data_IF_365812405147
#
_entry.id   IF_365812405147
#
_cell.length_a   1.000
_cell.length_b   1.000
_cell.length_c   1.000
_cell.angle_alpha   90.00
_cell.angle_beta   90.00
_cell.angle_gamma   90.00
#
_symmetry.space_group_name_H-M   'P 1'
#
loop_
_entity.id
_entity.type
_entity.pdbx_description
1 polymer ?
#
# COMPACT_ATOMS: atom_id res chain seq x y z
N UNK A 1 -3.68 53.72 6.81
CA UNK A 1 -2.89 52.67 5.96
C UNK A 1 -3.82 51.33 6.60
N UNK A 2 -4.07 50.33 5.12
CA UNK A 2 -4.84 49.00 5.67
C UNK A 2 -3.63 48.60 5.30
N UNK A 3 -3.65 47.45 6.17
CA UNK A 3 -2.18 46.11 5.45
C UNK A 3 -2.90 45.51 4.73
N UNK A 4 -2.72 45.11 3.62
CA UNK A 4 -2.74 44.08 2.42
C UNK A 4 -2.74 42.78 2.74
N UNK A 5 -3.83 42.09 3.33
CA UNK A 5 -4.16 40.52 3.53
C UNK A 5 -3.85 39.71 2.07
N UNK A 6 -2.38 38.99 2.70
CA UNK A 6 -1.65 38.13 2.11
C UNK A 6 -2.61 36.90 1.78
N UNK A 7 -3.17 36.56 0.46
CA UNK A 7 -3.91 35.53 0.19
C UNK A 7 -3.02 34.83 0.42
N UNK A 8 -3.34 33.45 1.23
CA UNK A 8 -2.26 31.99 1.31
C UNK A 8 -3.21 31.33 0.11
N UNK A 9 -2.80 31.13 -1.10
CA UNK A 9 -3.30 30.07 -2.16
C UNK A 9 -2.67 28.90 -1.24
N UNK A 10 -3.34 27.99 -0.76
CA UNK A 10 -3.59 26.40 -0.68
C UNK A 10 -3.31 26.34 -1.68
N UNK A 11 -2.69 25.79 -2.79
CA UNK A 11 -2.52 24.66 -3.81
C UNK A 11 -3.27 23.60 -3.63
N UNK A 12 -4.19 23.38 -3.89
CA UNK A 12 -5.25 21.74 -3.24
C UNK A 12 -4.81 20.78 -3.64
N UNK A 13 -4.15 19.85 -2.27
CA UNK A 13 -3.69 18.57 -3.24
C UNK A 13 -5.39 18.33 -3.93
N UNK A 14 -5.04 17.99 -5.04
CA UNK A 14 -5.79 17.39 -5.85
C UNK A 14 -5.91 16.09 -5.60
N UNK A 15 -6.65 15.56 -4.78
CA UNK A 15 -7.75 14.08 -4.57
C UNK A 15 -7.09 13.40 -5.62
N UNK A 16 -6.21 12.22 -5.45
CA UNK A 16 -6.19 11.49 -6.30
C UNK A 16 -7.28 10.54 -6.68
N UNK A 17 -7.90 9.64 -7.53
CA UNK A 17 -8.39 8.78 -7.93
C UNK A 17 -7.64 7.35 -7.03
N UNK A 18 -8.85 6.42 -6.58
CA UNK A 18 -8.49 4.71 -6.10
C UNK A 18 -7.26 4.79 -7.04
N UNK A 19 -6.40 4.02 -7.21
CA UNK A 19 -5.22 3.64 -7.86
C UNK A 19 -4.50 2.26 -6.93
N UNK A 20 -3.78 1.98 -7.65
CA UNK A 20 -3.13 0.63 -7.57
C UNK A 20 -1.48 0.79 -7.58
N UNK A 21 -1.10 0.51 -6.02
CA UNK A 21 0.65 1.37 -5.82
C UNK A 21 1.26 -0.01 -5.83
N UNK A 22 2.64 0.27 -6.07
CA UNK A 22 3.83 -0.27 -5.32
C UNK A 22 5.12 0.60 -5.01
N UNK A 23 5.18 0.11 -3.98
CA UNK A 23 6.31 0.73 -3.08
C UNK A 23 7.41 -0.07 -2.96
N UNK A 24 8.56 0.21 -2.86
CA UNK A 24 9.64 -0.77 -2.65
C UNK A 24 10.80 0.23 -1.28
N UNK A 25 11.16 -0.81 -0.44
CA UNK A 25 11.03 -0.29 0.70
C UNK A 25 13.35 -0.88 0.97
N UNK A 26 14.35 -0.22 1.63
CA UNK A 26 15.33 -1.34 1.85
C UNK A 26 14.88 -1.71 3.65
N UNK A 27 15.29 -2.65 3.76
CA UNK A 27 14.99 -3.71 5.43
C UNK A 27 16.95 -3.98 5.27
N UNK A 28 17.28 -3.27 6.00
CA UNK A 28 18.50 -3.39 6.05
C UNK A 28 18.63 -4.44 7.67
N UNK A 29 17.88 -4.29 8.38
CA UNK A 29 18.10 -4.56 9.67
C UNK A 29 16.81 -5.98 9.58
N UNK A 30 16.06 -6.48 8.49
CA UNK A 30 15.46 -7.59 8.77
C UNK A 30 13.84 -7.35 8.68
N UNK A 31 13.34 -6.63 9.15
CA UNK A 31 12.44 -6.40 10.01
C UNK A 31 11.15 -7.74 9.73
N UNK A 32 10.44 -7.70 10.82
CA UNK A 32 9.38 -8.06 10.34
C UNK A 32 8.55 -7.65 9.03
N UNK A 33 7.29 -8.71 8.81
CA UNK A 33 6.71 -8.06 7.62
C UNK A 33 5.31 -7.12 8.33
N UNK A 34 5.16 -7.36 9.82
CA UNK A 34 4.12 -6.70 10.14
C UNK A 34 4.41 -5.46 10.43
N UNK A 35 5.96 -4.72 10.17
CA UNK A 35 6.15 -4.01 11.08
C UNK A 35 6.01 -2.72 10.12
N UNK A 36 5.62 -3.09 8.56
CA UNK A 36 5.64 -2.20 7.48
C UNK A 36 3.85 -1.95 7.32
N UNK A 37 2.97 -2.50 8.33
CA UNK A 37 1.91 -2.07 8.85
C UNK A 37 1.61 -0.19 8.71
N UNK A 38 0.41 0.51 8.51
CA UNK A 38 0.25 1.51 9.12
C UNK A 38 -0.09 1.59 10.33
N UNK A 39 -0.74 2.35 11.15
CA UNK A 39 -1.88 2.47 11.90
C UNK A 39 -3.18 2.74 11.79
N UNK A 40 -3.59 2.50 10.29
CA UNK A 40 -4.86 2.58 10.33
C UNK A 40 -5.21 1.08 9.23
N UNK A 41 -4.18 0.13 9.40
CA UNK A 41 -4.58 -1.11 9.08
C UNK A 41 -5.25 -2.24 10.25
N UNK A 42 -5.98 -2.81 9.94
CA UNK A 42 -6.92 -3.92 10.12
C UNK A 42 -6.19 -4.74 11.39
N UNK A 43 -6.73 -5.05 12.43
CA UNK A 43 -5.61 -5.90 13.20
C UNK A 43 -5.28 -7.67 12.36
N UNK A 44 -6.17 -7.64 11.83
CA UNK A 44 -6.11 -8.85 10.82
C UNK A 44 -5.29 -8.81 9.81
N UNK A 45 -4.56 -9.57 9.96
CA UNK A 45 -3.03 -10.32 8.98
C UNK A 45 -3.35 -11.72 9.10
N UNK A 46 -3.32 -11.44 7.39
CA UNK A 46 -3.55 -13.08 7.28
C UNK A 46 -2.44 -13.64 6.18
N UNK A 47 -1.68 -14.32 6.54
CA UNK A 47 0.11 -14.34 5.78
C UNK A 47 -0.89 -15.33 4.33
N UNK A 48 0.51 -14.92 3.62
CA UNK A 48 -0.10 -15.38 2.07
C UNK A 48 1.37 -15.54 1.55
N UNK A 49 1.60 -16.36 0.42
CA UNK A 49 2.97 -17.22 -0.33
C UNK A 49 2.64 -15.98 -1.70
N UNK A 50 3.46 -15.53 -1.84
CA UNK A 50 3.19 -14.71 -3.40
C UNK A 50 5.15 -15.29 -4.21
N UNK A 51 4.29 -15.98 -5.28
CA UNK A 51 5.36 -17.15 -5.70
C UNK A 51 6.16 -17.62 -4.70
N UNK A 52 7.64 -17.63 -4.39
CA UNK A 52 8.13 -18.74 -3.02
C UNK A 52 8.58 -17.85 -2.13
N UNK A 53 7.74 -16.37 -1.66
CA UNK A 53 8.30 -15.56 -0.55
C UNK A 53 7.29 -15.75 0.34
N UNK A 54 7.83 -15.54 1.23
CA UNK A 54 6.57 -15.54 2.10
C UNK A 54 6.14 -14.01 2.49
N UNK A 55 4.58 -12.99 2.63
CA UNK A 55 3.76 -12.35 2.64
C UNK A 55 2.74 -12.15 3.50
N UNK A 56 2.59 -10.90 3.61
CA UNK A 56 1.04 -11.02 4.76
C UNK A 56 -0.07 -9.97 3.75
N UNK A 57 -1.10 -10.25 4.19
CA UNK A 57 -2.28 -9.45 3.35
C UNK A 57 -2.71 -8.93 4.63
N UNK A 58 -3.69 -7.79 4.13
CA UNK A 58 -4.21 -6.85 5.19
C UNK A 58 -5.24 -5.57 4.69
N UNK A 59 -6.19 -5.53 5.44
CA UNK A 59 -7.14 -4.25 4.81
C UNK A 59 -6.53 -2.94 5.80
N UNK A 60 -6.99 -1.59 5.43
CA UNK A 60 -6.72 -0.42 5.60
C UNK A 60 -7.48 0.80 5.35
N UNK A 61 -7.83 1.77 6.16
CA UNK A 61 -8.86 2.40 5.83
C UNK A 61 -8.43 4.13 6.03
N UNK A 62 -9.21 4.60 5.44
CA UNK A 62 -8.51 6.14 5.13
C UNK A 62 -9.24 6.83 4.48
N UNK A 63 -8.84 7.88 3.19
CA UNK A 63 -10.16 8.18 2.06
C UNK A 63 -10.43 7.24 1.40
N UNK A 64 -9.63 5.94 0.96
CA UNK A 64 -10.23 5.34 0.51
C UNK A 64 -10.55 3.66 1.35
N UNK A 65 -10.81 2.64 0.87
CA UNK A 65 -10.35 1.40 1.62
C UNK A 65 -9.38 0.87 0.65
N UNK A 66 -8.67 -0.06 1.05
CA UNK A 66 -7.54 -0.07 0.73
C UNK A 66 -6.97 -1.92 1.05
N UNK A 67 -7.22 -2.87 -0.08
CA UNK A 67 -6.32 -3.84 0.25
C UNK A 67 -4.78 -3.67 -0.22
N UNK A 68 -3.96 -4.74 1.11
CA UNK A 68 -2.36 -4.33 0.99
C UNK A 68 -1.68 -5.72 0.89
N UNK A 69 -0.91 -6.29 -0.07
CA UNK A 69 0.14 -7.40 0.08
C UNK A 69 0.84 -6.82 0.61
N UNK A 70 2.38 -7.02 1.33
CA UNK A 70 3.70 -7.21 1.81
C UNK A 70 4.35 -8.34 1.67
N UNK A 71 5.64 -8.18 1.05
CA UNK A 71 6.27 -9.04 0.46
C UNK A 71 7.89 -9.05 0.77
N UNK A 72 8.62 -9.94 0.83
CA UNK A 72 9.99 -9.23 0.93
C UNK A 72 10.64 -10.22 -0.18
N UNK A 73 11.98 -9.82 -0.65
CA UNK A 73 12.78 -10.23 -1.50
C UNK A 73 13.42 -11.35 -1.13
N UNK A 74 13.89 -12.31 -2.26
CA UNK A 74 14.22 -13.89 -1.37
C UNK A 74 15.97 -13.48 -0.38
N UNK A 75 16.56 -12.47 -0.76
CA UNK A 75 17.65 -12.10 -0.09
C UNK A 75 17.22 -11.39 1.33
N UNK A 76 16.04 -11.03 1.82
CA UNK A 76 15.36 -10.39 2.67
C UNK A 76 16.22 -8.87 2.66
N UNK A 77 16.36 -8.14 1.19
CA UNK A 77 17.15 -6.57 1.38
C UNK A 77 16.50 -5.66 1.42
N UNK A 78 14.80 -6.06 0.56
CA UNK A 78 14.01 -5.43 0.36
C UNK A 78 12.32 -5.68 0.76
N UNK A 79 11.81 -5.16 0.91
CA UNK A 79 10.41 -5.04 1.03
C UNK A 79 9.36 -4.38 0.19
N UNK A 80 8.76 -5.03 -0.49
CA UNK A 80 7.71 -4.40 -1.37
C UNK A 80 5.71 -4.33 -0.77
N UNK A 81 5.65 -3.45 -0.72
CA UNK A 81 4.04 -2.91 -0.51
C UNK A 81 2.92 -3.11 -1.81
N UNK A 82 2.38 -3.49 -2.06
CA UNK A 82 1.39 -3.41 -2.82
C UNK A 82 0.37 -2.80 -2.35
N UNK A 83 -0.32 -2.02 -2.83
CA UNK A 83 -1.76 -1.59 -1.98
C UNK A 83 -2.84 -1.28 -3.30
N UNK A 84 -3.89 -1.59 -3.32
CA UNK A 84 -4.84 -1.61 -4.13
C UNK A 84 -5.89 -0.19 -3.09
N UNK A 85 -6.62 0.87 -3.60
CA UNK A 85 -7.39 1.60 -2.94
C UNK A 85 -8.92 0.77 -3.96
N UNK A 86 -9.96 1.26 -3.38
CA UNK A 86 -10.92 1.04 -3.66
C UNK A 86 -12.17 1.76 -3.07
N UNK A 87 -13.64 1.99 -3.59
CA UNK A 87 -14.42 2.58 -2.80
C UNK A 87 -15.53 1.65 -2.45
N UNK A 88 -15.90 0.47 -3.27
CA UNK A 88 -16.95 -0.40 -3.13
C UNK A 88 -16.20 -1.38 -3.23
N UNK A 89 -16.75 -2.52 -2.69
CA UNK A 89 -16.17 -3.84 -1.90
C UNK A 89 -16.00 -4.79 -3.74
N UNK A 90 -16.71 -5.00 -4.27
CA UNK A 90 -16.57 -4.86 -5.45
C UNK A 90 -16.57 -4.42 -7.01
N UNK A 91 -15.38 -3.55 -6.40
CA UNK A 91 -15.11 -2.88 -7.37
C UNK A 91 -13.63 -3.86 -8.12
N UNK A 92 -13.97 -3.86 -9.41
CA UNK A 92 -12.94 -4.47 -10.12
C UNK A 92 -11.70 -4.60 -10.24
N UNK A 93 -10.97 -3.15 -9.73
CA UNK A 93 -9.66 -2.92 -9.26
C UNK A 93 -9.05 -3.79 -8.50
N UNK A 94 -10.20 -4.61 -7.20
CA UNK A 94 -9.83 -5.27 -6.56
C UNK A 94 -9.17 -7.34 -6.97
N UNK A 95 -10.15 -7.19 -8.42
CA UNK A 95 -9.45 -8.47 -8.88
C UNK A 95 -8.33 -7.76 -9.65
N UNK A 96 -8.02 -6.90 -10.59
CA UNK A 96 -6.72 -6.64 -11.45
C UNK A 96 -5.67 -6.89 -10.26
N UNK A 97 -5.90 -6.04 -8.77
CA UNK A 97 -5.03 -6.35 -8.06
C UNK A 97 -4.41 -7.81 -7.58
N UNK A 98 -5.30 -8.81 -7.33
CA UNK A 98 -5.12 -9.72 -6.89
C UNK A 98 -4.16 -10.69 -8.23
N UNK A 99 -4.90 -10.28 -9.35
CA UNK A 99 -3.68 -10.88 -10.98
C UNK A 99 -2.65 -10.30 -10.84
N UNK A 100 -2.40 -8.95 -10.46
CA UNK A 100 -1.12 -8.46 -10.23
C UNK A 100 0.18 -8.89 -9.37
N UNK A 101 -0.52 -9.19 -7.86
CA UNK A 101 0.11 -9.52 -7.02
C UNK A 101 0.23 -11.32 -7.46
N UNK A 102 -0.75 -11.65 -7.68
CA UNK A 102 -0.67 -13.39 -8.04
C UNK A 102 0.48 -13.71 -9.46
N UNK A 103 0.77 -12.94 -10.34
CA UNK A 103 1.89 -12.93 -11.21
C UNK A 103 3.39 -12.59 -10.77
N UNK A 104 3.65 -12.38 -9.46
CA UNK A 104 4.76 -11.93 -8.94
C UNK A 104 5.48 -13.15 -9.21
N UNK A 105 7.00 -13.07 -9.88
CA UNK A 105 7.92 -13.59 -9.77
C UNK A 105 9.78 -13.07 -9.01
N UNK A 106 10.04 -13.88 -8.23
CA UNK A 106 11.67 -13.35 -7.76
C UNK A 106 12.46 -13.81 -8.03
N UNK A 107 13.78 -13.07 -8.94
CA UNK A 107 14.59 -13.91 -9.38
C UNK A 107 15.73 -13.90 -8.12
#
# INVERSE_FOLDING_TARGET
>A
MAAAGLRRYSKGITELPPNITVQVFENPDQRPLTDWKSELSSPDVQPLQVGEQEAIAFSSTGLYEHDNVVVSTPDGKYVLRFSVGYFDANDPMRQDFQDIVSSLTFQ
#
